data_IF_205149872063
#
_entry.id   IF_205149872063
#
_cell.length_a   1.000
_cell.length_b   1.000
_cell.length_c   1.000
_cell.angle_alpha   90.00
_cell.angle_beta   90.00
_cell.angle_gamma   90.00
#
_symmetry.space_group_name_H-M   'P 1'
#
loop_
_entity.id
_entity.type
_entity.pdbx_description
1 polymer ?
#
# COMPACT_ATOMS: atom_id res chain seq x y z
N UNK A 1 2.93 -8.84 -1.30
CA UNK A 1 1.70 -8.30 -1.66
C UNK A 1 1.65 -6.80 -2.28
N UNK A 2 0.98 -7.18 -2.88
CA UNK A 2 1.03 -5.92 -4.12
C UNK A 2 0.31 -4.82 -3.84
N UNK A 3 0.19 -3.40 -3.96
CA UNK A 3 -0.22 -1.95 -3.88
C UNK A 3 -0.40 -1.21 -4.88
N UNK A 4 -1.84 -1.16 -5.39
CA UNK A 4 -2.53 -0.37 -6.79
C UNK A 4 -2.06 1.24 -5.99
N UNK A 5 -1.70 2.27 -7.22
CA UNK A 5 -1.60 3.69 -6.90
C UNK A 5 -2.83 4.15 -6.40
N UNK A 6 -3.80 3.49 -6.48
CA UNK A 6 -5.30 4.07 -5.69
C UNK A 6 -5.42 3.98 -4.17
N UNK A 7 -4.33 3.08 -3.98
CA UNK A 7 -4.45 2.80 -2.47
C UNK A 7 -3.09 3.63 -1.63
N UNK A 8 -2.46 4.06 -2.58
CA UNK A 8 -1.55 4.82 -1.76
C UNK A 8 -1.94 6.17 -1.78
N UNK A 9 -1.86 7.03 -0.36
CA UNK A 9 -2.09 8.14 0.20
C UNK A 9 -0.65 8.92 0.11
N UNK A 10 -0.52 9.48 -1.32
CA UNK A 10 0.47 10.73 -1.36
C UNK A 10 1.52 9.74 -2.70
N UNK A 11 2.62 9.83 -2.27
CA UNK A 11 3.79 9.55 -2.82
C UNK A 11 4.92 8.93 -1.94
N UNK A 12 4.70 7.37 -2.10
CA UNK A 12 5.98 6.30 -1.21
C UNK A 12 6.95 6.39 -2.07
N UNK A 13 8.42 6.50 -1.81
CA UNK A 13 9.80 5.84 -2.50
C UNK A 13 10.27 4.52 -2.03
N UNK A 14 11.67 3.93 -3.21
CA UNK A 14 12.28 3.09 -2.07
C UNK A 14 13.04 3.47 -1.14
N UNK A 15 12.46 2.25 0.02
CA UNK A 15 13.16 2.41 1.31
C UNK A 15 12.06 3.23 2.53
N UNK A 16 11.44 3.69 2.03
CA UNK A 16 10.29 4.37 2.75
C UNK A 16 9.39 3.01 3.41
N UNK A 17 8.94 3.62 5.03
CA UNK A 17 8.35 2.69 6.03
C UNK A 17 7.48 3.03 5.97
N UNK A 18 6.36 2.18 5.52
CA UNK A 18 4.52 2.46 5.50
C UNK A 18 4.18 1.40 6.23
N UNK A 19 2.85 1.87 6.04
CA UNK A 19 1.63 1.09 7.08
C UNK A 19 0.74 0.72 6.36
N UNK A 20 0.00 -0.68 6.43
CA UNK A 20 -1.10 -0.87 4.98
C UNK A 20 -1.59 -1.80 5.68
N UNK A 21 -2.84 -2.27 5.29
CA UNK A 21 -3.97 -3.03 5.42
C UNK A 21 -4.20 -4.11 4.44
N UNK A 22 -4.07 -5.55 4.67
CA UNK A 22 -4.34 -5.96 4.44
C UNK A 22 -6.10 -6.56 3.63
N UNK A 23 -5.89 -6.56 2.64
CA UNK A 23 -7.29 -6.86 1.80
C UNK A 23 -7.42 -7.96 0.74
N UNK A 24 -8.77 -8.05 0.12
CA UNK A 24 -8.82 -9.07 -1.07
C UNK A 24 -8.81 -7.80 -2.14
N UNK A 25 -7.68 -8.14 -3.17
CA UNK A 25 -8.08 -7.33 -4.02
C UNK A 25 -8.25 -8.54 -5.63
N UNK A 26 -8.68 -7.85 -6.87
CA UNK A 26 -8.85 -8.60 -7.66
C UNK A 26 -8.27 -10.05 -8.32
N UNK A 27 -6.71 -9.68 -7.69
CA UNK A 27 -5.40 -10.77 -8.22
C UNK A 27 -5.13 -11.37 -7.24
N UNK A 28 -6.09 -10.99 -5.57
CA UNK A 28 -5.34 -11.70 -4.51
C UNK A 28 -4.95 -10.79 -3.57
N UNK A 29 -4.54 -11.22 -2.38
CA UNK A 29 -4.23 -10.25 -1.23
C UNK A 29 -3.70 -8.95 -1.69
N UNK A 30 -3.95 -7.51 -1.06
CA UNK A 30 -3.06 -6.64 -1.98
C UNK A 30 -3.64 -5.47 -0.54
N UNK A 31 -2.17 -4.55 -0.69
CA UNK A 31 -2.05 -3.91 0.52
C UNK A 31 -2.85 -2.46 0.10
N UNK A 32 -3.85 -2.30 0.98
CA UNK A 32 -4.95 -0.86 0.88
C UNK A 32 -4.56 0.06 2.25
N UNK A 33 -5.05 0.99 1.51
CA UNK A 33 -4.98 2.20 3.34
C UNK A 33 -3.09 2.48 3.44
N UNK A 34 -2.63 2.51 1.99
CA UNK A 34 -0.93 2.82 2.49
C UNK A 34 -0.54 4.30 2.88
N UNK A 35 -0.20 4.37 3.48
CA UNK A 35 0.39 5.16 3.86
C UNK A 35 2.02 5.48 4.62
N UNK A 36 2.71 6.19 4.28
CA UNK A 36 4.10 6.17 4.96
C UNK A 36 4.17 6.97 6.31
N UNK A 37 5.29 5.59 6.71
CA UNK A 37 5.50 6.26 8.60
C UNK A 37 6.67 6.81 8.67
N UNK A 38 7.00 7.54 9.37
CA UNK A 38 8.39 7.76 10.09
C UNK A 38 8.86 7.20 10.93
#
# INVERSE_FOLDING_TARGET
>A
LFVHKSDVDGFINEGDKVEFEVGEGQKGPAAQKVKKIE
#
